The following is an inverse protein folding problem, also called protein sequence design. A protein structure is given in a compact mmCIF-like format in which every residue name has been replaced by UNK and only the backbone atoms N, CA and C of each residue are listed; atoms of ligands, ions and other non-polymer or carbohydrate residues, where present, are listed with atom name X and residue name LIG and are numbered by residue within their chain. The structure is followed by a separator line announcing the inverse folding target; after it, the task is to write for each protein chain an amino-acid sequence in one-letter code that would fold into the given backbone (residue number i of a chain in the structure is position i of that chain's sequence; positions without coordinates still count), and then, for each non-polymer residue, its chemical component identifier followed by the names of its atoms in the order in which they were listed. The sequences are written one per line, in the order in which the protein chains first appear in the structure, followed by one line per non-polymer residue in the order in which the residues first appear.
data_IF_400281185485
#
_entry.id   IF_400281185485
#
_cell.length_a   1.000
_cell.length_b   1.000
_cell.length_c   1.000
_cell.angle_alpha   90.00
_cell.angle_beta   90.00
_cell.angle_gamma   90.00
#
_symmetry.space_group_name_H-M   'P 1'
#
loop_
_entity.id
_entity.type
_entity.pdbx_description
1 polymer ?
#
# COMPACT_ATOMS: atom_id res chain seq x y z
N UNK A 1 -9.06 19.91 5.48
CA UNK A 1 -8.96 18.88 5.88
C UNK A 1 -9.41 18.01 4.15
N UNK A 2 -8.19 17.19 3.64
CA UNK A 2 -8.78 16.49 1.97
C UNK A 2 -9.79 15.37 2.30
N UNK A 3 -10.11 15.11 2.97
CA UNK A 3 -10.82 13.51 3.60
C UNK A 3 -12.29 14.36 3.44
N UNK A 4 -12.64 15.79 3.75
CA UNK A 4 -13.83 16.40 3.86
C UNK A 4 -14.46 16.93 2.50
N UNK A 5 -15.59 15.75 1.38
CA UNK A 5 -16.21 16.31 0.17
C UNK A 5 -17.08 17.75 0.30
N UNK A 6 -16.84 18.29 -0.67
CA UNK A 6 -17.40 19.94 -0.78
C UNK A 6 -18.98 18.89 -1.17
N UNK A 7 -19.67 19.01 -0.61
CA UNK A 7 -21.04 18.42 -1.23
C UNK A 7 -21.75 19.25 -1.66
N UNK A 8 -21.45 21.04 -1.90
CA UNK A 8 -22.70 22.05 -2.27
C UNK A 8 -21.71 21.77 -4.09
N UNK A 9 -20.57 21.34 -4.50
CA UNK A 9 -19.92 21.12 -5.65
C UNK A 9 -20.31 19.99 -6.15
N UNK A 10 -20.62 18.98 -5.08
CA UNK A 10 -20.60 17.35 -5.44
C UNK A 10 -22.41 17.41 -6.12
N UNK A 11 -23.54 17.94 -5.61
CA UNK A 11 -24.63 18.07 -5.95
C UNK A 11 -24.51 18.72 -7.51
N UNK A 12 -23.90 19.95 -7.51
CA UNK A 12 -23.82 20.99 -8.67
C UNK A 12 -23.59 19.66 -9.97
N UNK A 13 -22.66 18.95 -9.62
CA UNK A 13 -21.76 17.90 -10.51
C UNK A 13 -23.15 16.72 -11.20
N UNK A 14 -24.24 16.54 -9.85
CA UNK A 14 -25.34 15.56 -10.47
C UNK A 14 -24.66 14.42 -10.80
N UNK A 15 -23.96 13.32 -10.17
CA UNK A 15 -23.06 12.25 -10.14
C UNK A 15 -24.27 11.32 -10.58
N UNK A 16 -23.79 10.18 -11.24
CA UNK A 16 -25.05 9.10 -11.32
C UNK A 16 -24.77 7.85 -9.89
N UNK A 17 -23.14 8.28 -10.11
CA UNK A 17 -22.55 7.02 -8.92
C UNK A 17 -21.60 8.12 -8.02
N UNK A 18 -21.17 7.71 -6.74
CA UNK A 18 -20.14 8.44 -6.25
C UNK A 18 -19.47 7.27 -5.70
N UNK A 19 -18.04 6.98 -5.77
CA UNK A 19 -17.27 5.83 -5.14
C UNK A 19 -16.46 6.63 -3.99
N UNK A 20 -16.67 5.93 -3.06
CA UNK A 20 -16.59 6.37 -1.55
C UNK A 20 -15.50 5.46 -0.78
N UNK A 21 -13.92 6.35 -0.17
CA UNK A 21 -13.80 5.19 0.49
C UNK A 21 -13.84 4.94 1.73
N UNK A 22 -13.96 3.52 2.70
CA UNK A 22 -14.88 3.76 3.92
C UNK A 22 -14.39 4.20 4.80
N UNK A 23 -12.76 4.11 5.06
CA UNK A 23 -11.96 4.57 5.87
C UNK A 23 -11.45 6.36 5.72
N UNK A 24 -11.21 6.70 4.41
CA UNK A 24 -10.94 7.93 3.93
C UNK A 24 -11.90 9.03 3.86
N UNK A 25 -13.10 8.60 3.75
CA UNK A 25 -14.78 9.70 3.46
C UNK A 25 -15.12 9.41 5.06
N UNK A 26 -15.92 10.98 5.56
CA UNK A 26 -17.08 11.05 6.39
C UNK A 26 -17.55 10.20 6.59
N UNK A 27 -17.84 9.16 7.02
CA UNK A 27 -19.23 8.12 7.22
C UNK A 27 -20.45 8.93 6.84
N UNK A 28 -20.84 10.23 7.50
CA UNK A 28 -21.99 10.66 7.42
C UNK A 28 -22.57 11.31 6.06
N UNK A 29 -21.24 12.14 5.64
CA UNK A 29 -21.31 12.33 4.57
C UNK A 29 -21.29 11.71 3.13
N UNK A 30 -21.47 10.56 3.37
CA UNK A 30 -21.51 9.44 2.45
C UNK A 30 -22.89 8.71 2.83
N UNK A 31 -23.56 8.92 4.06
CA UNK A 31 -24.63 8.77 4.48
C UNK A 31 -25.51 9.77 3.79
N UNK A 32 -25.70 10.53 4.03
CA UNK A 32 -26.27 12.26 3.48
C UNK A 32 -26.39 11.83 1.88
N UNK A 33 -25.52 11.64 1.20
CA UNK A 33 -25.30 11.21 -0.41
C UNK A 33 -26.54 10.42 -0.56
N UNK A 34 -26.34 9.20 0.30
CA UNK A 34 -27.54 8.31 0.17
C UNK A 34 -29.01 8.63 0.39
N UNK A 35 -28.90 9.49 1.59
CA UNK A 35 -30.42 10.28 1.96
C UNK A 35 -30.68 10.90 0.59
N UNK A 36 -30.13 11.52 0.15
CA UNK A 36 -30.49 12.20 -1.18
C UNK A 36 -30.52 11.53 -2.53
N UNK A 37 -30.45 10.58 -2.66
CA UNK A 37 -31.04 9.18 -3.49
C UNK A 37 -29.77 9.11 -4.29
N UNK A 38 -28.27 9.89 -4.49
CA UNK A 38 -27.46 9.29 -4.87
C UNK A 38 -26.72 8.03 -4.66
N UNK A 39 -26.46 6.97 -5.50
CA UNK A 39 -25.82 5.87 -5.38
C UNK A 39 -24.66 6.05 -4.84
N UNK A 40 -24.28 5.09 -3.32
CA UNK A 40 -22.65 5.23 -3.28
C UNK A 40 -22.25 4.21 -3.45
N UNK A 41 -20.78 3.58 -3.84
CA UNK A 41 -20.32 2.12 -3.97
C UNK A 41 -19.46 2.36 -3.22
N UNK A 42 -18.99 2.16 -2.01
CA UNK A 42 -17.82 2.28 -0.71
C UNK A 42 -16.88 0.85 -1.23
N UNK A 43 -15.82 1.47 -1.31
CA UNK A 43 -14.41 0.35 -1.55
C UNK A 43 -13.63 0.57 -0.63
N UNK A 44 -12.84 -0.29 -0.03
CA UNK A 44 -11.68 -0.81 0.43
C UNK A 44 -10.93 -2.19 0.44
N UNK A 45 -10.27 -1.99 -0.70
CA UNK A 45 -9.47 -3.57 -0.39
C UNK A 45 -8.31 -3.48 0.25
N UNK A 46 -8.05 -4.90 0.86
CA UNK A 46 -7.14 -4.82 1.87
C UNK A 46 -6.64 -5.85 1.18
N UNK A 47 -6.75 -6.86 0.24
CA UNK A 47 -5.84 -7.94 -0.42
C UNK A 47 -5.72 -7.74 -1.76
N UNK A 48 -5.04 -8.34 -2.17
CA UNK A 48 -4.63 -8.47 -4.17
C UNK A 48 -6.01 -8.79 -4.45
N UNK A 49 -7.23 -10.23 -3.79
CA UNK A 49 -7.63 -10.19 -4.18
C UNK A 49 -8.89 -9.17 -4.26
N UNK A 50 -8.87 -8.89 -3.46
CA UNK A 50 -10.40 -7.61 -2.83
C UNK A 50 -9.91 -6.22 -3.72
N UNK A 51 -8.48 -6.55 -4.24
CA UNK A 51 -8.23 -5.05 -5.50
C UNK A 51 -8.95 -6.02 -6.36
N UNK A 52 -8.45 -7.34 -7.52
CA UNK A 52 -8.91 -7.84 -8.24
C UNK A 52 -10.92 -7.43 -8.52
N UNK A 53 -10.88 -8.22 -7.17
CA UNK A 53 -12.61 -7.97 -7.62
C UNK A 53 -12.89 -6.99 -7.34
N UNK A 54 -12.50 -5.36 -7.09
CA UNK A 54 -12.95 -3.99 -7.14
C UNK A 54 -13.08 -4.10 -8.20
N UNK A 55 -11.91 -3.81 -9.10
CA UNK A 55 -11.96 -3.70 -10.98
C UNK A 55 -12.80 -4.48 -11.41
N UNK A 56 -13.07 -5.80 -11.24
CA UNK A 56 -14.50 -6.12 -11.55
C UNK A 56 -15.70 -5.54 -11.92
N UNK A 57 -15.88 -5.26 -9.93
CA UNK A 57 -17.12 -4.23 -10.30
C UNK A 57 -17.29 -3.00 -10.55
N UNK A 58 -16.37 -2.49 -10.17
CA UNK A 58 -16.25 -0.98 -11.11
C UNK A 58 -16.11 -1.15 -12.59
N UNK A 59 -15.94 -2.09 -12.91
CA UNK A 59 -16.17 -2.27 -14.31
C UNK A 59 -17.87 -2.59 -14.86
N UNK A 60 -18.26 -3.34 -14.20
CA UNK A 60 -19.37 -3.56 -14.45
C UNK A 60 -20.46 -2.12 -13.92
N UNK A 61 -20.36 -1.87 -13.07
CA UNK A 61 -20.82 -0.35 -13.18
C UNK A 61 -20.96 0.65 -14.66
N UNK A 62 -19.46 0.37 -14.93
CA UNK A 62 -18.98 1.62 -15.69
C UNK A 62 -19.31 1.20 -17.26
N UNK A 63 -20.05 -0.02 -17.33
CA UNK A 63 -20.43 -0.79 -18.46
C UNK A 63 -19.11 -1.20 -19.45
N UNK A 64 -18.30 -1.53 -18.81
CA UNK A 64 -16.52 -2.39 -19.30
C UNK A 64 -16.45 -3.32 -18.82
N UNK A 65 -17.26 -4.38 -18.86
CA UNK A 65 -17.22 -5.44 -17.79
C UNK A 65 -15.93 -6.65 -18.81
N UNK A 66 -15.76 -7.01 -19.92
CA UNK A 66 -15.21 -7.27 -20.89
C UNK A 66 -13.71 -6.65 -20.66
N UNK A 67 -13.20 -5.31 -20.65
CA UNK A 67 -11.79 -5.03 -20.39
C UNK A 67 -11.52 -5.30 -18.48
N UNK A 68 -12.64 -5.01 -17.84
CA UNK A 68 -12.43 -4.93 -16.38
C UNK A 68 -12.30 -6.23 -15.64
N UNK A 69 -12.64 -7.50 -16.75
CA UNK A 69 -12.26 -9.14 -16.01
C UNK A 69 -11.23 -9.21 -16.60
N UNK A 70 -10.60 -9.20 -18.13
CA UNK A 70 -9.50 -9.23 -18.52
C UNK A 70 -8.15 -8.47 -17.67
N UNK A 71 -8.66 -7.25 -16.99
CA UNK A 71 -7.21 -6.57 -16.41
C UNK A 71 -7.47 -7.34 -15.12
N UNK A 72 -8.58 -7.50 -14.02
CA UNK A 72 -8.38 -8.44 -12.93
C UNK A 72 -7.45 -9.47 -13.32
N UNK A 73 -7.49 -10.33 -14.40
CA UNK A 73 -6.92 -11.70 -14.83
C UNK A 73 -5.63 -11.35 -14.83
N UNK A 74 -5.70 -10.32 -15.30
CA UNK A 74 -3.89 -10.44 -15.82
C UNK A 74 -3.32 -10.26 -14.00
N UNK A 75 -3.87 -9.17 -13.47
CA UNK A 75 -3.21 -9.09 -11.95
C UNK A 75 -3.71 -9.98 -11.16
N UNK A 76 -4.48 -10.79 -11.37
CA UNK A 76 -4.55 -12.12 -10.35
C UNK A 76 -3.19 -13.11 -11.01
N UNK A 77 -3.17 -12.82 -12.27
CA UNK A 77 -2.07 -13.92 -12.51
C UNK A 77 -0.77 -13.42 -12.60
N UNK A 78 -0.50 -12.31 -12.58
CA UNK A 78 0.86 -11.50 -12.10
C UNK A 78 1.11 -11.64 -10.92
N UNK A 79 0.28 -11.58 -9.87
CA UNK A 79 0.33 -11.28 -8.26
C UNK A 79 0.63 -13.00 -8.05
N UNK A 80 -0.16 -14.38 -8.76
CA UNK A 80 0.20 -15.76 -8.67
C UNK A 80 1.83 -15.64 -9.22
N UNK A 81 1.97 -15.58 -10.02
CA UNK A 81 3.13 -16.10 -10.68
C UNK A 81 4.69 -15.43 -10.04
N UNK A 82 4.14 -13.94 -9.27
CA UNK A 82 5.39 -12.80 -8.47
C UNK A 82 5.15 -14.25 -7.36
N UNK A 83 4.05 -14.67 -6.51
CA UNK A 83 3.66 -15.39 -5.13
C UNK A 83 4.68 -17.07 -5.34
N UNK A 84 4.64 -17.91 -6.29
CA UNK A 84 5.09 -18.58 -6.88
C UNK A 84 6.76 -18.69 -6.77
N UNK A 85 7.20 -17.52 -7.62
CA UNK A 85 8.66 -16.80 -7.65
C UNK A 85 9.06 -16.76 -6.31
N UNK A 86 8.75 -16.40 -5.03
CA UNK A 86 9.60 -15.77 -4.22
C UNK A 86 9.04 -16.44 -2.69
N UNK A 87 8.07 -18.08 -3.19
CA UNK A 87 7.94 -18.96 -1.81
C UNK A 87 8.73 -19.61 -0.58
N UNK A 88 9.74 -19.53 -1.75
CA UNK A 88 11.08 -19.68 -0.93
C UNK A 88 11.87 -18.99 -0.97
N UNK A 89 11.94 -17.73 -0.66
CA UNK A 89 13.13 -16.78 -0.22
C UNK A 89 13.23 -16.63 0.86
N UNK A 90 14.76 -16.47 1.01
CA UNK A 90 15.31 -16.35 2.26
C UNK A 90 14.76 -15.06 3.41
N UNK A 91 13.88 -15.16 4.11
CA UNK A 91 13.04 -13.76 4.70
C UNK A 91 14.25 -12.50 5.13
N UNK A 92 13.12 -11.98 4.60
CA UNK A 92 14.38 -10.06 4.93
C UNK A 92 13.44 -9.25 5.83
N UNK A 93 13.96 -9.36 7.31
CA UNK A 93 13.62 -8.16 8.35
C UNK A 93 13.33 -6.86 7.42
N UNK A 94 11.75 -6.76 7.67
CA UNK A 94 11.45 -5.21 6.64
C UNK A 94 10.89 -4.20 7.84
N UNK A 95 11.06 -2.79 7.53
CA UNK A 95 10.33 -1.69 7.71
C UNK A 95 9.45 -0.89 6.92
N UNK A 96 8.80 -0.86 6.68
CA UNK A 96 7.85 -0.12 6.13
C UNK A 96 7.21 1.47 6.42
N UNK A 97 7.77 2.44 6.04
CA UNK A 97 7.57 3.62 6.69
C UNK A 97 6.65 4.19 5.71
N UNK A 98 5.29 4.54 6.23
CA UNK A 98 4.14 4.78 5.23
C UNK A 98 4.01 6.20 5.71
N UNK A 99 4.64 6.66 6.68
CA UNK A 99 4.73 8.70 7.35
C UNK A 99 6.07 8.72 8.07
N UNK A 100 6.19 10.03 7.75
CA UNK A 100 7.37 10.72 8.28
C UNK A 100 7.07 11.15 9.95
N UNK A 101 5.87 12.03 9.97
CA UNK A 101 5.73 13.08 10.89
C UNK A 101 4.50 12.91 11.16
N UNK A 102 4.01 12.22 12.28
CA UNK A 102 4.67 11.01 13.17
C UNK A 102 4.99 10.25 12.44
N UNK A 103 5.79 9.17 12.59
CA UNK A 103 6.64 8.30 11.74
C UNK A 103 5.63 7.20 11.94
N UNK A 104 5.05 6.68 11.33
CA UNK A 104 4.00 5.53 10.95
C UNK A 104 4.21 4.41 10.05
N UNK A 105 3.73 3.48 10.51
CA UNK A 105 4.12 1.81 9.26
C UNK A 105 3.18 1.00 9.53
N UNK A 106 2.93 0.24 8.96
CA UNK A 106 1.81 -0.59 9.10
C UNK A 106 2.40 -1.98 9.03
N UNK A 107 1.29 -2.60 9.88
CA UNK A 107 0.38 -3.83 9.86
C UNK A 107 0.49 -5.00 9.35
N UNK A 108 0.66 -6.24 10.00
CA UNK A 108 0.42 -7.23 8.32
C UNK A 108 -1.11 -7.51 7.94
N UNK A 109 -1.94 -7.01 8.73
CA UNK A 109 -3.18 -6.86 7.78
C UNK A 109 -3.56 -6.09 6.51
N UNK A 110 -2.18 -4.88 6.45
CA UNK A 110 -2.72 -3.85 5.30
C UNK A 110 -2.06 -4.76 4.24
N UNK A 111 -2.78 -4.30 3.18
CA UNK A 111 -2.61 -4.44 1.46
C UNK A 111 -0.63 -4.29 1.40
N UNK A 112 0.06 -3.58 1.67
CA UNK A 112 1.34 -4.15 1.79
C UNK A 112 1.94 -4.73 2.56
N UNK A 113 1.13 -4.78 3.64
CA UNK A 113 1.74 -6.39 4.76
C UNK A 113 1.69 -7.36 4.01
N UNK A 114 0.53 -7.51 3.12
CA UNK A 114 0.43 -8.70 1.99
C UNK A 114 1.80 -8.73 1.08
N UNK A 115 1.73 -7.22 0.48
CA UNK A 115 2.93 -7.36 -0.45
C UNK A 115 4.12 -7.88 0.15
N UNK A 116 4.87 -7.41 0.93
CA UNK A 116 6.08 -7.74 2.13
C UNK A 116 6.09 -9.44 2.17
N UNK A 117 5.05 -9.81 2.75
CA UNK A 117 5.09 -11.52 2.80
C UNK A 117 5.28 -11.93 1.66
N UNK A 118 4.30 -11.67 0.23
CA UNK A 118 4.48 -12.65 -0.67
C UNK A 118 5.89 -12.11 -1.54
N UNK A 119 6.79 -11.02 -1.27
CA UNK A 119 7.89 -11.00 -1.74
C UNK A 119 8.74 -11.70 -0.83
N UNK A 120 8.73 -12.90 0.03
CA UNK A 120 9.50 -13.30 1.54
C UNK A 120 10.36 -12.07 2.12
N UNK A 121 9.22 -10.90 2.74
CA UNK A 121 9.79 -10.05 3.48
C UNK A 121 9.37 -10.90 4.76
N UNK A 122 9.93 -10.21 6.20
CA UNK A 122 9.00 -10.31 7.14
C UNK A 122 9.27 -9.02 8.28
N UNK A 123 7.65 -8.42 7.85
CA UNK A 123 7.51 -6.76 8.40
C UNK A 123 7.46 -6.84 10.08
N UNK A 124 8.91 -6.48 10.43
CA UNK A 124 9.09 -5.94 11.92
C UNK A 124 7.85 -5.47 12.99
N UNK A 125 6.91 -5.16 12.51
CA UNK A 125 5.77 -4.71 13.41
C UNK A 125 5.10 -5.31 12.80
N UNK A 126 4.30 -6.28 11.76
CA UNK A 126 3.28 -7.34 11.18
C UNK A 126 2.13 -7.18 11.94
N UNK A 127 2.64 -7.82 13.64
CA UNK A 127 2.55 -8.22 14.49
C UNK A 127 1.44 -7.02 15.34
N UNK A 128 1.29 -5.71 15.13
CA UNK A 128 0.69 -4.40 15.76
C UNK A 128 -0.72 -4.65 15.26
N UNK A 129 -1.63 -4.79 16.21
CA UNK A 129 -3.12 -4.21 16.40
C UNK A 129 -3.78 -3.48 15.18
N UNK A 130 -3.08 -2.42 15.39
CA UNK A 130 -3.68 -0.93 14.26
C UNK A 130 -3.40 -1.12 12.82
N UNK A 131 -3.92 -1.20 11.95
CA UNK A 131 -3.29 -1.33 10.68
C UNK A 131 -2.38 0.00 9.96
N UNK A 132 -2.82 0.81 10.92
CA UNK A 132 -1.47 1.70 10.57
C UNK A 132 -1.10 2.78 11.99
N UNK A 133 -0.17 2.00 12.78
CA UNK A 133 0.09 2.40 13.78
C UNK A 133 1.43 3.60 13.67
N UNK A 134 1.53 4.47 14.97
CA UNK A 134 2.81 5.20 15.11
C UNK A 134 3.73 4.39 16.05
N UNK A 135 4.44 4.23 15.55
CA UNK A 135 6.18 4.10 15.98
C UNK A 135 7.04 5.14 16.21
N UNK A 136 8.14 5.02 17.41
CA UNK A 136 9.19 5.91 17.48
C UNK A 136 10.71 5.54 16.73
N UNK A 137 11.36 6.40 16.85
CA UNK A 137 12.43 5.77 15.82
C UNK A 137 13.68 4.60 16.42
N UNK A 138 13.43 4.77 18.24
CA UNK A 138 13.69 4.12 19.08
C UNK A 138 13.47 2.14 18.75
N UNK A 139 12.05 2.37 18.29
CA UNK A 139 11.34 1.05 17.66
C UNK A 139 12.23 0.65 16.93
N UNK A 140 12.47 1.09 15.94
CA UNK A 140 12.61 0.56 14.41
C UNK A 140 14.35 0.21 14.43
N UNK A 141 15.16 1.23 15.43
CA UNK A 141 16.39 0.29 16.17
C UNK A 141 16.80 -0.61 16.38
N UNK A 142 15.65 -0.78 17.40
CA UNK A 142 15.58 -2.08 18.20
C UNK A 142 15.18 -3.25 17.84
N UNK A 143 14.49 -3.08 16.76
CA UNK A 143 13.75 -3.82 15.69
C UNK A 143 15.14 -4.34 14.45
N UNK A 144 16.01 -3.60 14.25
CA UNK A 144 17.14 -3.79 13.23
C UNK A 144 16.62 -4.38 12.32
N UNK A 145 15.62 -3.89 11.44
CA UNK A 145 15.49 -4.22 10.00
C UNK A 145 16.25 -4.35 9.00
N UNK A 146 16.33 -5.46 8.49
CA UNK A 146 17.32 -5.87 7.39
C UNK A 146 17.31 -4.46 6.02
N UNK A 147 15.69 -4.07 5.85
CA UNK A 147 15.60 -3.00 4.79
C UNK A 147 14.75 -2.20 5.18
N UNK A 148 14.87 -1.51 4.81
CA UNK A 148 14.03 -0.32 5.04
C UNK A 148 13.27 0.64 3.79
N UNK A 149 11.92 0.40 3.42
CA UNK A 149 11.37 1.08 1.97
C UNK A 149 10.74 2.15 2.95
N UNK A 150 10.42 2.99 2.28
CA UNK A 150 9.86 4.52 2.14
C UNK A 150 8.81 4.70 0.50
N UNK A 151 7.49 4.99 0.98
CA UNK A 151 7.05 5.80 0.09
C UNK A 151 6.80 7.26 0.66
N UNK A 152 7.44 8.30 -0.03
CA UNK A 152 7.38 9.41 0.65
C UNK A 152 5.99 10.25 -0.16
N UNK A 153 5.57 11.62 0.58
CA UNK A 153 4.67 12.12 -0.38
C UNK A 153 5.45 12.83 -1.65
N UNK A 154 4.87 12.68 -2.83
CA UNK A 154 5.77 12.76 -3.94
C UNK A 154 6.45 11.39 -4.57
N UNK A 155 6.24 11.47 -5.87
CA UNK A 155 6.46 10.29 -6.54
C UNK A 155 8.32 10.56 -6.83
N UNK A 156 8.93 11.00 -6.44
CA UNK A 156 10.72 10.69 -6.23
C UNK A 156 11.30 11.37 -4.40
N UNK A 157 10.32 11.83 -4.06
CA UNK A 157 10.69 12.54 -2.92
C UNK A 157 11.44 11.13 -1.54
N UNK A 158 12.74 10.84 -2.14
CA UNK A 158 13.66 10.21 -0.87
C UNK A 158 13.97 10.64 0.52
N UNK A 159 13.47 12.14 0.88
CA UNK A 159 14.09 12.47 1.94
C UNK A 159 14.07 11.92 3.74
N UNK A 160 12.66 10.85 3.70
CA UNK A 160 12.35 10.03 4.57
C UNK A 160 13.74 9.02 4.78
N UNK A 161 14.10 8.93 3.99
CA UNK A 161 15.35 7.86 3.78
C UNK A 161 16.51 8.41 4.54
N UNK A 162 16.45 9.81 4.44
CA UNK A 162 17.86 10.71 4.68
C UNK A 162 17.92 10.31 6.14
N UNK A 163 16.95 10.07 7.14
CA UNK A 163 16.82 9.86 8.52
C UNK A 163 17.91 8.59 9.07
N UNK A 164 17.23 7.81 8.12
CA UNK A 164 17.89 6.65 8.66
C UNK A 164 19.44 6.38 8.66
N UNK A 165 20.43 7.43 7.25
CA UNK A 165 21.55 7.22 7.18
C UNK A 165 22.42 7.95 8.76
N UNK A 166 21.43 8.27 9.39
CA UNK A 166 22.88 9.24 10.41
C UNK A 166 22.44 8.00 11.47
N UNK A 167 21.68 6.63 11.46
CA UNK A 167 22.53 5.41 12.26
C UNK A 167 23.08 3.96 11.68
N UNK A 168 24.31 4.64 11.29
CA UNK A 168 25.23 3.47 10.58
C UNK A 168 25.32 1.86 11.46
N UNK A 169 24.99 1.80 12.45
CA UNK A 169 24.80 0.89 13.41
C UNK A 169 23.60 -0.27 12.80
N UNK A 170 22.28 0.82 12.08
CA UNK A 170 21.14 -0.44 11.93
C UNK A 170 21.57 -1.16 10.64
N UNK A 171 21.11 -2.53 10.26
CA UNK A 171 21.65 -3.52 9.43
C UNK A 171 21.13 -2.85 7.75
N UNK A 172 19.90 -2.11 7.85
CA UNK A 172 19.51 -1.52 6.89
C UNK A 172 20.77 -0.63 5.83
N UNK A 173 21.22 0.34 7.24
CA UNK A 173 22.07 1.52 6.92
C UNK A 173 23.54 0.64 6.43
N UNK A 174 23.93 0.25 7.17
CA UNK A 174 24.89 -0.44 6.97
C UNK A 174 25.31 -1.02 5.85
N UNK A 175 24.28 -1.87 5.08
CA UNK A 175 24.15 -3.04 3.76
C UNK A 175 23.40 -1.66 2.67
N UNK A 176 23.46 -0.55 2.95
CA UNK A 176 22.94 0.25 1.77
C UNK A 176 21.40 -0.09 1.47
N UNK A 177 20.96 -0.39 2.41
CA UNK A 177 18.93 -1.66 2.12
C UNK A 177 18.25 -0.03 2.47
N UNK A 178 18.26 1.36 1.50
CA UNK A 178 17.19 2.11 2.30
C UNK A 178 16.50 2.21 0.61
N UNK A 179 15.58 1.74 0.53
CA UNK A 179 14.93 2.19 -1.02
C UNK A 179 13.57 2.67 -0.96
N UNK A 180 13.91 3.39 -1.66
CA UNK A 180 12.18 4.35 -1.99
C UNK A 180 11.07 3.54 -3.13
N UNK A 181 10.40 3.73 -2.76
CA UNK A 181 9.19 2.81 -3.81
C UNK A 181 7.92 4.15 -4.01
N UNK A 182 7.74 4.45 -5.18
CA UNK A 182 6.90 5.54 -5.81
C UNK A 182 5.39 4.96 -4.92
N UNK A 183 4.99 6.14 -4.27
CA UNK A 183 3.66 6.12 -3.82
C UNK A 183 2.63 5.53 -4.51
N UNK A 184 2.26 5.88 -5.96
CA UNK A 184 0.93 5.90 -7.09
C UNK A 184 1.35 4.37 -7.56
N UNK A 185 2.66 3.70 -6.93
CA UNK A 185 2.65 1.78 -7.06
C UNK A 185 1.94 1.28 -5.90
N UNK A 186 2.20 1.64 -5.06
CA UNK A 186 1.63 0.99 -3.66
C UNK A 186 1.11 1.15 -2.87
N UNK A 187 0.89 2.52 -2.56
CA UNK A 187 -0.23 2.96 -1.78
C UNK A 187 -1.66 3.43 -2.35
N UNK A 188 -1.94 3.05 -3.80
CA UNK A 188 -3.52 2.98 -4.04
C UNK A 188 -3.63 2.14 -4.39
N UNK A 189 -4.79 1.00 -4.20
CA UNK A 189 -5.16 0.59 -5.08
C UNK A 189 -5.91 -0.21 -6.01
N UNK A 190 -5.13 -0.21 -7.08
CA UNK A 190 -5.20 -0.41 -8.58
C UNK A 190 -4.20 -1.03 -9.24
N UNK A 191 -4.49 -1.55 -10.55
CA UNK A 191 -3.98 -2.68 -11.40
C UNK A 191 -2.33 -2.36 -10.83
N UNK A 192 -2.03 -0.93 -10.43
CA UNK A 192 -0.50 -0.44 -11.21
C UNK A 192 0.39 -1.49 -9.61
N UNK A 193 -0.46 -1.36 -9.03
CA UNK A 193 0.34 -2.03 -7.55
C UNK A 193 0.71 -3.76 -7.90
N UNK A 194 0.74 -4.07 -9.00
CA UNK A 194 1.21 -5.42 -9.48
C UNK A 194 2.91 -4.83 -10.27
N UNK A 195 2.69 -3.80 -10.63
CA UNK A 195 4.56 -3.13 -10.69
C UNK A 195 4.97 -2.43 -9.65
N UNK A 196 4.08 -1.93 -8.57
CA UNK A 196 4.46 -2.18 -7.39
C UNK A 196 4.96 -3.09 -6.54
N UNK A 197 4.41 -4.06 -6.54
CA UNK A 197 4.93 -5.47 -6.18
C UNK A 197 6.25 -5.59 -6.91
N UNK A 198 6.51 -6.15 -7.87
CA UNK A 198 7.67 -6.39 -8.64
C UNK A 198 8.90 -5.69 -8.32
N UNK A 199 8.76 -4.00 -8.17
CA UNK A 199 9.67 -3.42 -7.87
C UNK A 199 10.17 -3.77 -6.11
N UNK A 200 9.10 -4.04 -5.77
CA UNK A 200 9.06 -4.10 -4.11
C UNK A 200 9.77 -5.48 -3.69
N UNK A 201 9.68 -6.48 -4.97
CA UNK A 201 10.27 -7.58 -4.66
C UNK A 201 11.36 -7.46 -4.81
N UNK A 202 11.76 -6.96 -6.40
CA UNK A 202 13.31 -6.73 -6.54
C UNK A 202 14.35 -6.11 -5.52
N UNK A 203 13.27 -4.99 -4.67
CA UNK A 203 14.46 -4.44 -3.71
C UNK A 203 15.18 -5.30 -2.72
N UNK A 204 13.87 -6.61 -2.34
CA UNK A 204 14.09 -7.12 -1.60
C UNK A 204 15.31 -8.63 -1.65
N UNK A 205 15.32 -8.90 -3.07
CA UNK A 205 16.28 -9.50 -3.73
C UNK A 205 17.83 -8.73 -3.55
N UNK A 206 17.78 -7.50 -4.02
CA UNK A 206 18.79 -6.43 -3.56
C UNK A 206 19.26 -6.67 -2.10
N UNK A 207 18.94 -6.66 -0.67
CA UNK A 207 18.74 -6.62 0.08
C UNK A 207 19.53 -8.20 0.73
N UNK A 208 18.74 -9.00 -0.01
CA UNK A 208 19.23 -10.68 0.41
C UNK A 208 20.78 -10.57 -0.96
N UNK A 209 21.38 -10.14 -1.35
CA UNK A 209 22.23 -10.40 -2.16
C UNK A 209 23.41 -9.85 -1.85
N UNK A 210 23.42 -8.74 -0.49
CA UNK A 210 23.53 -7.59 0.04
C UNK A 210 23.93 -8.77 1.65
N UNK A 211 23.77 -9.46 1.73
CA UNK A 211 24.26 -10.37 2.64
C UNK A 211 25.69 -10.87 2.53
N UNK A 212 26.53 -10.71 3.76
CA UNK A 212 27.85 -11.41 4.00
C UNK A 212 27.71 -13.21 3.49
#
# INVERSE_FOLDING_TARGET
SHTRMDMERLFELQPDLVIGWVTGNPTEQLATLREMGVPVFSIEPRSFEAVSHTIERLSILAGTDAAGFAEAERFRKGITDLRARFTDADPVPVFYQVWDEPLMTINGDHLIGEMIELCGGDNVFGHLERLVPRISAEAVIAANPEAILAGGMGEENRHWLTRWQSFPSLTATERDNLFFIPPSLVQRPTPRMLEGTRLFCEKLEVARGRRP
#
